data_IF_103447163607
#
_entry.id   IF_103447163607
#
_cell.length_a   1.000
_cell.length_b   1.000
_cell.length_c   1.000
_cell.angle_alpha   90.00
_cell.angle_beta   90.00
_cell.angle_gamma   90.00
#
_symmetry.space_group_name_H-M   'P 1'
#
loop_
_entity.id
_entity.type
_entity.pdbx_description
1 polymer ?
#
# COMPACT_ATOMS: atom_id res chain seq x y z
N UNK A 1 -7.39 -5.56 12.37
CA UNK A 1 -6.36 -6.42 12.49
C UNK A 1 -6.21 -7.15 10.63
N UNK A 2 -6.69 -5.84 9.88
CA UNK A 2 -6.91 -6.71 8.26
C UNK A 2 -6.01 -6.93 7.68
N UNK A 3 -4.72 -6.38 7.98
CA UNK A 3 -3.45 -6.55 7.21
C UNK A 3 -3.08 -8.34 7.57
N UNK A 4 -3.47 -8.77 8.86
CA UNK A 4 -2.79 -10.21 9.32
C UNK A 4 -3.91 -11.22 8.31
N UNK A 5 -5.40 -10.83 8.17
CA UNK A 5 -6.72 -11.76 7.53
C UNK A 5 -6.19 -11.68 6.33
N UNK A 6 -5.66 -10.33 5.60
CA UNK A 6 -5.65 -10.37 4.13
C UNK A 6 -4.53 -11.36 3.79
N UNK A 7 -2.99 -11.45 4.25
CA UNK A 7 -2.13 -12.08 4.34
C UNK A 7 -2.25 -13.71 4.36
N UNK A 8 -3.45 -13.93 5.52
CA UNK A 8 -4.15 -15.30 5.89
C UNK A 8 -4.61 -15.92 4.73
N UNK A 9 -5.78 -14.87 4.36
CA UNK A 9 -6.85 -14.95 3.31
C UNK A 9 -6.03 -15.42 1.84
N UNK A 10 -5.14 -14.60 1.50
CA UNK A 10 -4.30 -14.92 0.28
C UNK A 10 -3.81 -15.80 0.36
N UNK A 11 -3.27 -16.40 1.20
CA UNK A 11 -2.33 -18.40 1.25
C UNK A 11 -3.12 -19.03 0.88
N UNK A 12 -4.71 -18.91 1.11
CA UNK A 12 -5.93 -19.86 0.64
C UNK A 12 -7.04 -19.24 -0.33
N UNK A 13 -6.55 -18.22 -1.27
CA UNK A 13 -7.17 -17.43 -2.47
C UNK A 13 -7.33 -16.37 -2.56
N UNK A 14 -8.62 -15.52 -3.16
CA UNK A 14 -8.87 -14.43 -3.35
C UNK A 14 -9.33 -13.88 -1.81
N UNK A 15 -8.50 -12.77 -1.55
CA UNK A 15 -9.04 -12.31 0.05
C UNK A 15 -10.50 -12.06 -0.24
N UNK A 16 -11.15 -11.33 -1.31
CA UNK A 16 -12.71 -11.29 -1.42
C UNK A 16 -13.37 -12.37 -1.39
N UNK A 17 -12.88 -13.45 -1.62
CA UNK A 17 -14.08 -14.29 -1.70
C UNK A 17 -14.50 -14.70 -0.21
N UNK A 18 -13.33 -14.44 0.72
CA UNK A 18 -13.32 -14.48 2.33
C UNK A 18 -14.13 -13.37 2.69
N UNK A 19 -14.62 -12.69 1.80
CA UNK A 19 -15.17 -10.92 2.68
C UNK A 19 -14.38 -10.32 3.45
N UNK A 20 -12.84 -10.12 2.95
CA UNK A 20 -12.00 -9.50 3.42
C UNK A 20 -11.78 -7.87 1.99
N UNK A 21 -12.35 -6.96 2.47
CA UNK A 21 -12.06 -5.83 1.62
C UNK A 21 -11.02 -5.82 0.73
N UNK A 22 -10.71 -5.37 -0.67
CA UNK A 22 -9.47 -4.77 -1.38
C UNK A 22 -8.96 -4.01 -0.77
N UNK A 23 -7.44 -3.67 -1.02
CA UNK A 23 -7.01 -3.17 -0.59
C UNK A 23 -7.37 -1.97 -1.72
N UNK A 24 -7.39 -0.57 -1.05
CA UNK A 24 -7.17 0.71 -2.08
C UNK A 24 -6.22 0.86 -3.33
N UNK A 25 -6.51 1.11 -4.10
CA UNK A 25 -5.34 2.00 -5.05
C UNK A 25 -4.71 2.68 -4.80
N UNK A 26 -3.40 2.75 -4.64
CA UNK A 26 -2.40 3.91 -4.56
C UNK A 26 -1.32 3.54 -5.40
N UNK A 27 -0.44 4.58 -5.92
CA UNK A 27 0.36 5.07 -6.34
C UNK A 27 1.54 5.79 -6.08
N UNK A 28 2.84 5.49 -6.35
CA UNK A 28 4.39 5.62 -5.54
C UNK A 28 3.97 6.55 -6.44
N UNK A 29 5.03 8.06 -5.93
CA UNK A 29 5.36 9.22 -6.39
C UNK A 29 6.07 9.51 -5.84
N UNK A 30 7.95 9.48 -6.63
CA UNK A 30 9.09 9.77 -6.53
C UNK A 30 9.25 11.53 -6.93
N UNK A 31 9.74 12.71 -5.94
CA UNK A 31 10.08 13.91 -6.55
C UNK A 31 11.41 13.93 -5.98
N UNK A 32 12.56 14.31 -6.43
CA UNK A 32 13.86 14.11 -6.38
C UNK A 32 14.15 12.42 -4.80
N UNK A 33 14.68 13.65 -3.77
CA UNK A 33 14.68 12.02 -2.86
C UNK A 33 13.50 11.84 -1.85
N UNK A 34 12.27 12.52 -2.48
CA UNK A 34 11.08 12.53 -1.58
C UNK A 34 10.39 11.00 -1.94
N UNK A 35 9.89 10.36 -1.45
CA UNK A 35 8.99 9.40 -1.60
C UNK A 35 7.79 9.60 -1.24
N UNK A 36 6.64 8.86 -2.19
CA UNK A 36 5.33 9.63 -1.37
C UNK A 36 4.17 8.42 -1.99
N UNK A 37 3.04 8.10 -1.24
CA UNK A 37 2.22 7.51 -1.56
C UNK A 37 1.10 8.72 -1.53
N UNK A 38 0.12 8.20 -2.68
CA UNK A 38 -0.39 8.81 -3.43
C UNK A 38 -2.17 8.00 -3.58
N UNK A 39 -2.94 8.87 -3.33
CA UNK A 39 -4.38 7.88 -3.81
C UNK A 39 -4.41 7.90 -5.19
N UNK A 40 -5.26 6.86 -6.42
CA UNK A 40 -5.09 6.84 -7.49
C UNK A 40 -6.17 7.94 -8.38
N UNK A 41 -7.01 8.73 -7.16
CA UNK A 41 -7.86 9.46 -7.93
C UNK A 41 -7.39 10.66 -6.85
N UNK A 42 -6.27 11.11 -6.23
CA UNK A 42 -5.95 12.52 -5.67
C UNK A 42 -4.71 13.27 -5.73
N UNK A 43 -4.53 14.26 -5.69
CA UNK A 43 -3.18 14.91 -5.87
C UNK A 43 -2.68 15.01 -4.51
N UNK A 44 -3.28 14.87 -3.87
CA UNK A 44 -2.49 15.08 -2.22
C UNK A 44 -1.51 13.99 -1.68
N UNK A 45 -0.43 13.86 -1.40
CA UNK A 45 0.25 12.57 -0.80
C UNK A 45 -0.48 12.40 0.44
N UNK A 46 -0.90 11.37 1.06
CA UNK A 46 -1.57 10.85 2.35
C UNK A 46 -0.06 10.17 2.85
N UNK A 47 0.85 9.40 2.87
CA UNK A 47 1.96 9.28 3.60
C UNK A 47 3.10 9.95 2.32
N UNK A 48 4.38 10.53 3.19
CA UNK A 48 5.23 10.89 2.48
C UNK A 48 6.87 10.15 3.29
N UNK A 49 7.76 10.13 2.84
CA UNK A 49 9.19 10.36 3.27
C UNK A 49 10.08 11.27 2.93
N UNK A 50 10.81 11.96 3.21
CA UNK A 50 11.34 13.12 2.64
C UNK A 50 12.86 12.20 2.67
N UNK A 51 13.87 11.42 3.36
CA UNK A 51 14.65 10.67 2.65
C UNK A 51 14.58 9.90 2.81
N UNK A 52 13.74 8.93 1.88
CA UNK A 52 13.43 7.27 2.30
C UNK A 52 14.58 6.56 2.04
N UNK A 53 15.22 5.26 2.79
CA UNK A 53 16.40 4.85 2.77
C UNK A 53 15.73 3.17 2.47
N UNK A 54 16.49 2.49 1.30
CA UNK A 54 16.61 1.55 0.78
C UNK A 54 16.74 0.27 2.19
N UNK A 55 15.56 0.05 2.91
CA UNK A 55 15.89 -1.73 3.52
C UNK A 55 16.77 -2.49 2.45
N UNK A 56 17.32 -3.67 3.33
CA UNK A 56 17.89 -4.37 2.66
C UNK A 56 17.20 -5.98 3.24
N UNK A 57 16.40 -6.68 2.52
CA UNK A 57 14.85 -8.12 3.11
C UNK A 57 15.86 -8.95 3.22
#
# INVERSE_FOLDING_TARGET
MLARTWVIAGSYGDPADHGVPKLPEWEVSRNGERLSFVAEDGDEPFISAENPVRARR
#
